data_IF_155167215385
#
_entry.id   IF_155167215385
#
_cell.length_a   1.000
_cell.length_b   1.000
_cell.length_c   1.000
_cell.angle_alpha   90.00
_cell.angle_beta   90.00
_cell.angle_gamma   90.00
#
_symmetry.space_group_name_H-M   'P 1'
#
loop_
_entity.id
_entity.type
_entity.pdbx_description
1 polymer ?
#
# COMPACT_ATOMS: atom_id res chain seq x y z
N UNK A 1 -8.65 -23.15 -3.88
CA UNK A 1 -9.30 -23.36 -4.91
C UNK A 1 -8.97 -23.29 -6.50
N UNK A 2 -8.30 -23.97 -6.55
CA UNK A 2 -7.40 -24.21 -8.12
C UNK A 2 -8.45 -25.16 -8.91
N UNK A 3 -9.52 -25.82 -8.35
CA UNK A 3 -10.13 -27.07 -8.99
C UNK A 3 -11.53 -26.22 -9.54
N UNK A 4 -12.15 -26.18 -10.53
CA UNK A 4 -12.83 -25.49 -10.64
C UNK A 4 -14.49 -26.14 -10.72
N UNK A 5 -15.28 -25.44 -9.73
CA UNK A 5 -16.69 -25.45 -9.45
C UNK A 5 -17.50 -25.59 -10.61
N UNK A 6 -18.04 -26.96 -10.62
CA UNK A 6 -19.29 -27.06 -11.45
C UNK A 6 -20.51 -25.94 -10.98
N UNK A 7 -20.90 -25.37 -11.54
CA UNK A 7 -21.88 -24.01 -11.02
C UNK A 7 -22.49 -23.98 -12.32
N UNK A 8 -24.40 -23.95 -11.71
CA UNK A 8 -25.45 -23.48 -12.66
C UNK A 8 -25.37 -22.05 -12.64
N UNK A 9 -25.07 -21.40 -14.17
CA UNK A 9 -25.02 -19.87 -14.62
C UNK A 9 -26.46 -19.36 -14.70
N UNK A 10 -26.56 -18.06 -14.55
CA UNK A 10 -28.04 -17.47 -14.77
C UNK A 10 -28.36 -17.83 -16.41
N UNK A 11 -27.58 -17.88 -17.22
CA UNK A 11 -27.89 -18.28 -18.69
C UNK A 11 -28.53 -20.16 -18.89
N UNK A 12 -28.59 -20.38 -17.61
CA UNK A 12 -29.24 -21.95 -17.46
C UNK A 12 -28.27 -23.42 -17.93
N UNK A 13 -26.72 -22.73 -17.83
CA UNK A 13 -25.60 -23.63 -17.99
C UNK A 13 -25.12 -23.84 -17.32
N UNK A 14 -24.86 -24.88 -16.70
CA UNK A 14 -23.35 -25.56 -16.38
C UNK A 14 -22.20 -25.58 -16.65
N UNK A 15 -21.47 -24.19 -15.55
CA UNK A 15 -20.20 -23.70 -16.51
C UNK A 15 -18.55 -24.91 -14.98
N UNK A 16 -17.96 -24.79 -16.00
CA UNK A 16 -16.57 -25.43 -14.79
C UNK A 16 -15.94 -23.49 -14.49
N UNK A 17 -16.50 -23.27 -12.82
CA UNK A 17 -16.08 -21.87 -12.73
C UNK A 17 -15.24 -21.98 -11.71
N UNK A 18 -13.57 -21.30 -12.09
CA UNK A 18 -12.84 -20.78 -10.69
C UNK A 18 -13.01 -19.72 -9.82
N UNK A 19 -13.39 -19.84 -8.82
CA UNK A 19 -13.59 -18.12 -7.92
C UNK A 19 -12.45 -18.02 -7.91
N UNK A 20 -12.25 -16.23 -7.95
CA UNK A 20 -11.33 -15.30 -7.70
C UNK A 20 -11.82 -13.94 -7.16
N UNK A 21 -10.94 -13.79 -6.37
CA UNK A 21 -11.21 -12.69 -6.09
C UNK A 21 -10.73 -11.13 -7.03
N UNK A 22 -11.12 -9.74 -6.57
CA UNK A 22 -10.78 -8.76 -7.51
C UNK A 22 -10.54 -7.66 -6.54
N UNK A 23 -10.13 -6.23 -7.32
CA UNK A 23 -9.26 -5.47 -6.97
C UNK A 23 -9.93 -5.03 -5.00
N UNK A 24 -9.16 -5.09 -4.50
CA UNK A 24 -9.63 -4.75 -2.70
C UNK A 24 -9.14 -2.95 -2.82
N UNK A 25 -9.93 -2.40 -2.43
CA UNK A 25 -10.01 -1.12 -2.66
C UNK A 25 -10.63 -0.91 -1.05
N UNK A 26 -9.73 -0.02 -0.70
CA UNK A 26 -9.52 0.19 0.77
C UNK A 26 -8.33 1.30 1.53
N UNK A 27 -7.91 1.99 2.42
CA UNK A 27 -7.22 2.77 2.46
C UNK A 27 -5.75 2.41 3.33
N UNK A 28 -4.97 3.19 3.53
CA UNK A 28 -3.46 2.61 4.00
C UNK A 28 -3.15 1.91 4.85
N UNK A 29 -4.22 2.31 6.20
CA UNK A 29 -4.07 1.30 7.06
C UNK A 29 -4.61 -0.24 7.15
N UNK A 30 -5.72 -0.27 6.41
CA UNK A 30 -6.58 -1.34 6.20
C UNK A 30 -5.38 -1.86 5.06
N UNK A 31 -4.92 -1.52 4.18
CA UNK A 31 -4.26 -1.95 3.06
C UNK A 31 -2.83 -3.06 4.04
N UNK A 32 -2.15 -1.94 4.91
CA UNK A 32 -1.07 -2.63 5.66
C UNK A 32 -1.59 -3.74 6.40
N UNK A 33 -2.57 -3.51 7.25
CA UNK A 33 -2.85 -5.26 7.70
C UNK A 33 -3.38 -5.88 6.64
N UNK A 34 -4.23 -5.83 5.24
CA UNK A 34 -4.36 -7.13 5.24
C UNK A 34 -3.21 -7.57 4.01
N UNK A 35 -2.06 -7.22 3.86
CA UNK A 35 -0.90 -7.71 3.29
C UNK A 35 0.16 -8.04 4.44
N UNK A 36 0.02 -7.52 5.62
CA UNK A 36 0.96 -8.32 6.58
C UNK A 36 2.14 -7.40 6.39
N UNK A 37 2.06 -6.12 5.86
CA UNK A 37 3.31 -5.15 5.42
C UNK A 37 3.69 -4.09 6.68
N UNK A 38 4.62 -3.69 6.87
CA UNK A 38 4.81 -2.35 8.57
C UNK A 38 4.78 -1.23 7.47
N UNK A 39 4.14 -0.69 8.76
CA UNK A 39 3.23 0.76 8.40
C UNK A 39 4.25 1.68 7.90
N UNK A 40 4.14 2.83 6.35
CA UNK A 40 5.03 3.73 6.45
C UNK A 40 5.95 2.89 4.83
N UNK A 41 6.04 1.70 4.83
CA UNK A 41 5.97 0.70 3.29
C UNK A 41 4.95 0.82 2.56
N UNK A 42 5.55 -0.02 1.40
CA UNK A 42 4.58 0.02 0.03
C UNK A 42 3.83 -1.41 0.01
N UNK A 43 2.61 -1.52 -0.04
CA UNK A 43 2.56 -3.00 0.05
C UNK A 43 2.40 -3.94 -0.98
N UNK A 44 2.77 -3.19 -2.77
CA UNK A 44 3.19 -3.64 -3.51
C UNK A 44 4.01 -3.62 -4.17
N UNK A 45 5.19 -3.28 -4.11
CA UNK A 45 6.61 -3.06 -4.05
C UNK A 45 7.21 -3.41 -2.67
N UNK A 46 8.52 -4.29 -3.64
CA UNK A 46 9.85 -4.39 -2.60
C UNK A 46 10.76 -3.05 -1.89
N UNK A 47 10.18 -1.69 -2.38
CA UNK A 47 11.35 -0.78 -2.35
C UNK A 47 11.43 -0.44 -0.78
N UNK A 48 12.34 -0.42 -0.72
CA UNK A 48 12.78 0.32 1.20
C UNK A 48 12.35 2.11 1.06
N UNK A 49 11.50 2.41 2.02
CA UNK A 49 10.76 3.29 2.50
C UNK A 49 11.74 4.20 2.47
N UNK A 50 13.03 4.62 2.85
CA UNK A 50 14.18 5.59 2.76
C UNK A 50 14.53 5.24 1.43
N UNK A 51 14.08 4.67 0.59
CA UNK A 51 14.96 4.80 -0.86
C UNK A 51 14.31 4.17 -1.96
N UNK A 52 13.70 5.22 -2.43
CA UNK A 52 12.47 4.51 -3.30
C UNK A 52 13.20 4.52 -4.36
N UNK A 53 14.15 5.55 -4.68
CA UNK A 53 14.76 5.57 -6.09
C UNK A 53 15.35 4.41 -6.44
N UNK A 54 15.85 3.29 -5.43
CA UNK A 54 16.33 2.34 -5.94
C UNK A 54 15.36 0.97 -6.83
N UNK A 55 16.03 -0.39 -6.76
CA UNK A 55 15.74 -1.49 -7.81
C UNK A 55 14.85 -1.63 -6.80
N UNK A 56 13.23 -1.97 -7.42
CA UNK A 56 12.19 -2.67 -6.72
C UNK A 56 11.40 -3.75 -7.44
N UNK A 57 11.19 -4.39 -6.91
CA UNK A 57 10.04 -5.74 -7.64
C UNK A 57 8.71 -5.36 -7.04
N UNK A 58 8.10 -6.11 -7.45
CA UNK A 58 6.55 -6.10 -6.73
C UNK A 58 6.66 -7.36 -5.49
N UNK A 59 6.13 -7.33 -4.13
CA UNK A 59 5.79 -7.98 -3.63
C UNK A 59 4.42 -8.97 -4.04
N UNK A 60 4.77 -10.07 -3.65
CA UNK A 60 3.98 -11.23 -3.79
C UNK A 60 3.93 -12.33 -2.65
N UNK A 61 2.98 -13.35 -2.32
CA UNK A 61 3.19 -14.27 -1.47
C UNK A 61 3.64 -15.04 -1.30
N UNK A 62 4.51 -15.61 -2.58
CA UNK A 62 5.70 -16.37 -3.16
C UNK A 62 7.15 -15.35 -2.33
N UNK A 63 7.08 -14.15 -2.65
CA UNK A 63 8.37 -13.15 -2.18
C UNK A 63 8.33 -14.00 -0.77
N UNK A 64 7.19 -13.32 0.06
CA UNK A 64 6.83 -13.21 1.32
C UNK A 64 7.65 -14.24 2.03
N UNK A 65 6.76 -15.61 1.52
CA UNK A 65 6.98 -17.34 1.81
C UNK A 65 8.46 -17.24 2.09
N UNK A 66 8.98 -16.88 1.05
CA UNK A 66 10.44 -17.58 0.54
C UNK A 66 11.39 -16.83 1.38
N UNK A 67 10.80 -15.23 1.91
CA UNK A 67 11.43 -14.74 2.85
C UNK A 67 11.61 -14.97 4.49
N UNK A 68 10.11 -15.24 5.16
CA UNK A 68 9.72 -15.97 6.18
C UNK A 68 10.13 -17.41 6.30
N UNK A 69 10.99 -17.94 5.74
CA UNK A 69 11.45 -19.81 5.31
C UNK A 69 12.61 -19.35 5.72
N UNK A 70 13.46 -18.27 5.44
CA UNK A 70 15.09 -17.96 5.53
C UNK A 70 15.16 -17.13 6.71
N UNK A 71 14.80 -16.07 6.81
CA UNK A 71 15.08 -14.79 7.55
C UNK A 71 14.58 -14.79 8.82
N UNK A 72 15.05 -14.33 10.55
CA UNK A 72 14.26 -14.34 11.37
C UNK A 72 13.33 -13.09 11.68
N UNK A 73 12.62 -12.85 12.59
CA UNK A 73 10.97 -12.21 12.50
C UNK A 73 11.84 -10.90 12.58
N UNK A 74 13.04 -10.41 13.02
CA UNK A 74 13.12 -9.23 13.53
C UNK A 74 14.29 -8.44 11.75
N UNK A 75 14.61 -9.48 11.58
CA UNK A 75 15.66 -8.89 9.96
C UNK A 75 14.13 -9.17 8.87
N UNK A 76 13.33 -10.00 8.79
CA UNK A 76 11.80 -9.68 7.91
C UNK A 76 11.51 -8.58 8.59
N UNK A 77 10.99 -7.73 9.47
CA UNK A 77 10.00 -6.54 9.87
C UNK A 77 11.23 -5.20 9.38
N UNK A 78 12.31 -5.49 9.31
CA UNK A 78 13.50 -4.24 9.49
C UNK A 78 13.72 -3.94 8.18
N UNK A 79 13.85 -5.22 7.26
CA UNK A 79 14.84 -5.10 6.38
C UNK A 79 13.91 -5.33 4.92
N UNK A 80 12.86 -5.87 5.15
CA UNK A 80 12.01 -6.94 3.97
C UNK A 80 10.29 -6.29 4.28
N UNK A 81 10.49 -5.17 4.99
CA UNK A 81 8.96 -4.98 5.61
C UNK A 81 7.65 -6.57 5.76
N UNK A 82 7.73 -7.07 6.51
CA UNK A 82 7.28 -8.59 6.24
C UNK A 82 7.05 -8.45 7.55
N UNK A 83 5.73 -8.22 8.62
CA UNK A 83 5.18 -8.67 9.54
C UNK A 83 4.93 -10.66 9.63
N UNK A 84 5.70 -10.82 10.52
CA UNK A 84 6.42 -12.61 10.48
C UNK A 84 4.58 -13.37 10.53
N UNK A 85 3.96 -12.60 11.62
CA UNK A 85 2.75 -12.98 12.46
C UNK A 85 1.44 -12.86 11.66
N UNK A 86 1.62 -11.89 10.36
CA UNK A 86 0.85 -11.45 9.66
C UNK A 86 0.61 -12.88 8.24
N UNK A 87 -0.25 -13.69 8.04
CA UNK A 87 -0.73 -13.86 7.24
C UNK A 87 -1.87 -13.58 6.00
N UNK A 88 -1.67 -13.10 5.19
CA UNK A 88 -2.73 -12.50 4.32
C UNK A 88 -3.69 -13.30 4.02
N UNK A 89 -4.99 -12.97 4.41
CA UNK A 89 -6.68 -14.01 3.78
C UNK A 89 -6.79 -14.58 3.04
N UNK A 90 -5.98 -14.09 1.70
CA UNK A 90 -5.64 -14.33 0.40
C UNK A 90 -4.78 -15.50 0.32
N UNK A 91 -3.60 -15.92 1.48
CA UNK A 91 -2.72 -17.06 0.92
C UNK A 91 -3.52 -18.58 0.62
N UNK A 92 -4.79 -18.46 1.44
CA UNK A 92 -5.30 -20.02 1.13
C UNK A 92 -6.20 -19.96 -0.58
N UNK A 93 -6.02 -18.75 -1.24
CA UNK A 93 -6.79 -18.58 -2.43
C UNK A 93 -5.62 -19.00 -3.47
N UNK A 94 -5.29 -19.69 -4.58
CA UNK A 94 -4.57 -20.02 -5.13
C UNK A 94 -4.54 -19.28 -6.12
N UNK A 95 -5.54 -18.91 -6.52
CA UNK A 95 -5.16 -18.27 -7.99
C UNK A 95 -5.50 -16.37 -7.38
N UNK A 96 -5.34 -15.87 -6.27
CA UNK A 96 -4.83 -14.52 -5.33
C UNK A 96 -3.81 -14.22 -4.70
N UNK A 97 -3.41 -13.07 -5.41
CA UNK A 97 -2.37 -12.27 -4.28
C UNK A 97 -3.00 -11.14 -3.55
N UNK A 98 -2.98 -10.94 -2.80
CA UNK A 98 -3.27 -9.72 -2.17
C UNK A 98 -2.57 -8.54 -2.23
N UNK A 99 -1.13 -8.55 -2.54
CA UNK A 99 -0.30 -7.50 -3.47
C UNK A 99 -0.63 -7.10 -4.77
N UNK A 100 -1.63 -8.01 -5.55
CA UNK A 100 -1.81 -8.08 -7.04
C UNK A 100 -3.11 -7.37 -6.89
N UNK A 101 -3.72 -7.91 -5.96
CA UNK A 101 -5.56 -6.80 -5.48
C UNK A 101 -5.22 -5.44 -5.41
N UNK A 102 -4.33 -5.65 -4.28
CA UNK A 102 -5.13 -3.95 -3.61
C UNK A 102 -4.70 -3.09 -4.59
N UNK A 103 -5.70 -2.04 -4.53
CA UNK A 103 -5.56 -0.83 -5.52
C UNK A 103 -5.07 0.29 -5.00
N UNK A 104 -3.94 0.77 -5.62
CA UNK A 104 -3.41 1.65 -4.59
C UNK A 104 -4.35 2.98 -4.19
N UNK A 105 -4.25 3.52 -3.33
CA UNK A 105 -4.97 4.80 -2.43
C UNK A 105 -4.65 6.05 -2.94
N UNK A 106 -4.70 6.07 -4.45
CA UNK A 106 -4.23 7.69 -5.49
C UNK A 106 -5.20 8.93 -4.89
N UNK A 107 -6.30 9.05 -4.25
CA UNK A 107 -6.75 9.71 -3.62
C UNK A 107 -6.01 10.49 -2.23
N UNK A 108 -5.48 9.49 -1.07
CA UNK A 108 -4.74 9.90 -0.29
C UNK A 108 -3.47 10.16 -0.87
N UNK A 109 -2.78 9.44 -1.49
CA UNK A 109 -1.51 10.05 -2.22
C UNK A 109 -1.11 11.52 -2.83
N UNK A 110 -2.40 11.58 -3.92
CA UNK A 110 -2.96 12.72 -4.25
C UNK A 110 -3.32 13.86 -3.07
N UNK A 111 -3.70 13.80 -2.10
CA UNK A 111 -4.30 14.97 -0.93
C UNK A 111 -3.08 15.02 -0.12
N UNK A 112 -2.50 13.96 0.27
CA UNK A 112 -1.26 14.30 1.26
C UNK A 112 0.37 14.78 0.77
N UNK A 113 0.30 13.69 -0.44
CA UNK A 113 1.60 13.37 -1.20
C UNK A 113 2.09 14.93 -2.03
N UNK A 114 1.02 14.77 -2.90
CA UNK A 114 1.16 16.29 -3.77
C UNK A 114 0.52 17.70 -3.40
N UNK A 115 -0.29 17.67 -2.74
CA UNK A 115 -1.16 18.94 -1.55
C UNK A 115 -0.33 19.38 -0.69
N UNK A 116 -0.24 18.53 0.36
CA UNK A 116 -0.32 18.63 1.82
C UNK A 116 1.88 18.84 1.76
N UNK A 117 2.22 17.27 1.37
CA UNK A 117 3.76 17.00 1.60
C UNK A 117 4.74 18.08 0.76
N UNK A 118 4.45 18.23 -0.53
CA UNK A 118 4.37 18.99 -1.48
C UNK A 118 4.64 20.62 -1.53
N UNK A 119 3.07 20.81 -2.14
CA UNK A 119 2.80 21.86 -2.64
C UNK A 119 2.64 23.09 -1.45
N UNK A 120 2.36 22.73 -0.18
CA UNK A 120 1.96 23.74 0.89
C UNK A 120 3.25 23.37 1.30
N UNK A 121 3.72 22.73 1.47
CA UNK A 121 5.49 22.86 2.06
C UNK A 121 6.36 23.74 1.30
N UNK A 122 6.39 23.80 -0.39
CA UNK A 122 6.66 24.93 -1.23
C UNK A 122 6.64 26.06 -0.88
N UNK A 123 5.04 26.56 -0.91
CA UNK A 123 4.17 27.56 -0.61
C UNK A 123 4.66 27.99 0.52
N UNK A 124 5.19 27.32 2.17
CA UNK A 124 5.70 27.82 3.00
C UNK A 124 7.18 28.00 3.04
N UNK A 125 7.85 27.02 2.63
CA UNK A 125 9.03 27.78 2.01
C UNK A 125 9.41 29.06 1.25
N UNK A 126 8.40 29.07 0.02
CA UNK A 126 8.73 30.96 -0.40
C UNK A 126 8.29 31.49 0.41
N UNK A 127 7.34 31.55 1.45
CA UNK A 127 7.06 32.58 2.07
C UNK A 127 7.78 33.18 2.96
N UNK A 128 8.41 32.17 3.73
CA UNK A 128 9.69 32.74 4.50
C UNK A 128 10.48 32.78 3.85
N UNK A 129 10.97 32.44 2.57
CA UNK A 129 12.38 33.61 2.06
C UNK A 129 11.80 35.08 1.55
N UNK A 130 10.85 35.26 1.28
CA UNK A 130 10.11 36.32 0.89
C UNK A 130 9.76 37.85 1.56
N UNK A 131 9.39 36.86 3.12
CA UNK A 131 8.40 37.71 3.96
C UNK A 131 9.06 37.40 5.41
N UNK A 132 10.41 36.79 5.78
CA UNK A 132 11.27 36.20 6.86
C UNK A 132 10.20 35.13 7.59
N UNK A 133 10.30 34.68 8.37
CA UNK A 133 9.96 33.06 9.35
C UNK A 133 8.20 34.18 9.65
N UNK A 134 8.60 34.85 10.69
CA UNK A 134 7.38 35.49 11.41
C UNK A 134 6.01 36.08 10.51
N UNK A 135 6.50 36.57 9.90
CA UNK A 135 5.45 37.35 9.15
C UNK A 135 5.10 36.22 7.92
N UNK A 136 5.67 35.49 7.59
CA UNK A 136 4.96 34.06 6.76
C UNK A 136 4.34 33.52 7.83
N UNK A 137 4.52 33.22 8.90
CA UNK A 137 3.71 32.85 9.81
C UNK A 137 2.44 32.70 10.38
N UNK A 138 2.40 34.25 10.00
CA UNK A 138 1.26 35.36 10.27
C UNK A 138 0.17 34.55 8.83
N UNK A 139 1.07 34.67 7.62
CA UNK A 139 0.21 34.69 6.44
C UNK A 139 -0.76 33.51 6.25
N UNK A 140 0.56 32.33 6.81
CA UNK A 140 -0.06 30.83 7.07
C UNK A 140 -1.16 30.63 7.80
N UNK A 141 -1.08 31.55 9.40
CA UNK A 141 -2.10 30.97 10.09
C UNK A 141 -3.31 31.74 9.70
N UNK A 142 -3.41 32.81 8.87
CA UNK A 142 -4.61 33.56 8.29
C UNK A 142 -5.02 32.52 7.21
N UNK A 143 -4.20 31.91 6.49
CA UNK A 143 -4.72 30.70 5.05
C UNK A 143 -5.44 29.40 5.85
N UNK A 144 -4.84 29.06 6.80
CA UNK A 144 -5.12 27.57 7.52
C UNK A 144 -6.41 27.85 8.85
N UNK A 145 -7.24 29.67 8.59
CA UNK A 145 -8.60 29.45 9.64
C UNK A 145 -9.63 29.12 8.72
N UNK A 146 -9.56 27.93 9.66
CA UNK A 146 -11.14 27.27 9.53
C UNK A 146 -12.31 27.57 10.82
#
# INVERSE_FOLDING_TARGET
MTEPAVTLCLDGHFCHIVYGLRPYITDYPEQVLLTGVMQGWCALCTAHNNNLDGGSGHQSHEHSDALRNVLDPKMLSNDYDIIHDIVPFTSDFPCTDIHELIAPDLLHQLIKGMFKDHLVTCINKYLELEHGKQHAGEIIANIDCR
#
